data_IF_777769705451
#
_entry.id   IF_777769705451
#
_cell.length_a   1.000
_cell.length_b   1.000
_cell.length_c   1.000
_cell.angle_alpha   90.00
_cell.angle_beta   90.00
_cell.angle_gamma   90.00
#
_symmetry.space_group_name_H-M   'P 1'
#
loop_
_entity.id
_entity.type
_entity.pdbx_description
1 polymer ?
#
# COMPACT_ATOMS: atom_id res chain seq x y z
N UNK A 1 -25.68 6.56 -11.72
CA UNK A 1 -25.03 6.13 -13.35
C UNK A 1 -23.82 7.25 -13.33
N UNK A 2 -22.49 6.53 -13.67
CA UNK A 2 -20.92 7.65 -13.60
C UNK A 2 -21.28 8.28 -14.68
N UNK A 3 -20.84 9.20 -15.02
CA UNK A 3 -20.72 9.64 -16.51
C UNK A 3 -19.44 9.32 -17.25
N UNK A 4 -19.63 8.11 -18.35
CA UNK A 4 -18.43 7.45 -18.99
C UNK A 4 -17.22 8.43 -19.28
N UNK A 5 -16.98 10.02 -19.06
CA UNK A 5 -15.86 10.58 -18.49
C UNK A 5 -15.18 10.48 -17.63
N UNK A 6 -16.07 10.30 -16.12
CA UNK A 6 -15.16 9.97 -14.56
C UNK A 6 -14.72 8.92 -14.74
N UNK A 7 -15.25 7.70 -15.32
CA UNK A 7 -14.98 6.41 -15.38
C UNK A 7 -13.45 6.02 -15.99
N UNK A 8 -13.11 7.22 -17.02
CA UNK A 8 -12.44 6.89 -18.09
C UNK A 8 -11.11 7.32 -17.19
N UNK A 9 -11.16 8.93 -16.79
CA UNK A 9 -10.35 9.85 -15.88
C UNK A 9 -9.79 8.47 -14.70
N UNK A 10 -10.73 8.20 -13.69
CA UNK A 10 -10.25 7.30 -12.59
C UNK A 10 -9.30 6.20 -13.54
N UNK A 11 -9.55 5.28 -14.54
CA UNK A 11 -8.79 4.35 -14.94
C UNK A 11 -7.57 5.39 -15.62
N UNK A 12 -7.40 6.16 -16.24
CA UNK A 12 -6.11 7.09 -16.34
C UNK A 12 -5.37 6.95 -15.52
N UNK A 13 -5.86 7.71 -14.36
CA UNK A 13 -4.93 8.00 -13.05
C UNK A 13 -4.26 6.82 -12.25
N UNK A 14 -5.00 5.64 -12.34
CA UNK A 14 -4.78 4.40 -12.04
C UNK A 14 -3.76 3.69 -12.86
N UNK A 15 -3.60 4.28 -13.74
CA UNK A 15 -2.94 2.95 -14.65
C UNK A 15 -1.92 4.10 -14.80
N UNK A 16 -1.61 5.37 -14.47
CA UNK A 16 -0.48 6.33 -14.39
C UNK A 16 0.10 6.20 -13.11
N UNK A 17 -0.26 5.93 -11.98
CA UNK A 17 0.01 5.73 -10.71
C UNK A 17 0.56 4.38 -11.21
N UNK A 18 0.05 3.39 -11.53
CA UNK A 18 0.68 1.71 -11.15
C UNK A 18 2.11 1.90 -12.71
N UNK A 19 1.92 3.14 -13.11
CA UNK A 19 3.11 3.47 -14.17
C UNK A 19 4.66 3.55 -13.66
N UNK A 20 4.24 5.12 -12.56
CA UNK A 20 4.89 5.36 -12.17
C UNK A 20 5.31 4.48 -10.52
N UNK A 21 4.71 4.11 -9.87
CA UNK A 21 5.21 3.31 -8.92
C UNK A 21 6.11 1.83 -9.16
N UNK A 22 5.98 1.27 -10.71
CA UNK A 22 6.60 0.44 -11.35
C UNK A 22 7.67 0.63 -11.66
N UNK A 23 8.08 2.40 -12.05
CA UNK A 23 9.22 2.68 -12.71
C UNK A 23 10.29 2.70 -11.29
N UNK A 24 9.26 3.82 -10.49
CA UNK A 24 10.02 3.68 -8.98
C UNK A 24 10.45 2.37 -8.65
N UNK A 25 10.06 1.26 -8.70
CA UNK A 25 10.38 0.25 -8.35
C UNK A 25 11.40 -0.54 -9.18
N UNK A 26 11.36 -0.49 -10.11
CA UNK A 26 12.72 -0.66 -11.06
C UNK A 26 14.27 -0.14 -10.72
N UNK A 27 14.30 1.49 -10.71
CA UNK A 27 15.03 1.94 -10.44
C UNK A 27 15.33 1.80 -8.61
N UNK A 28 14.41 1.44 -7.80
CA UNK A 28 15.46 0.99 -6.42
C UNK A 28 15.94 -0.27 -6.58
N UNK A 29 15.13 -1.20 -7.45
CA UNK A 29 16.10 -2.44 -7.98
C UNK A 29 17.49 -2.15 -8.19
N UNK A 30 17.15 -1.19 -9.54
CA UNK A 30 18.98 -1.68 -10.41
C UNK A 30 19.88 -0.91 -9.65
N UNK A 31 19.46 0.52 -9.32
CA UNK A 31 20.58 1.03 -8.52
C UNK A 31 20.92 1.38 -6.76
N UNK A 32 19.82 0.25 -6.27
CA UNK A 32 20.07 0.18 -4.55
C UNK A 32 20.01 -1.14 -4.40
N UNK A 33 19.84 -2.49 -5.09
CA UNK A 33 19.41 -3.88 -5.06
C UNK A 33 20.10 -4.45 -3.93
N UNK A 34 21.41 -3.42 -3.03
CA UNK A 34 22.38 -3.54 -2.14
C UNK A 34 21.64 -3.33 -0.80
N UNK A 35 20.92 -2.94 -0.97
CA UNK A 35 20.13 -2.36 0.69
C UNK A 35 18.71 -2.99 0.75
N UNK A 36 18.30 -3.46 1.64
CA UNK A 36 17.36 -3.92 2.03
C UNK A 36 15.99 -2.69 2.11
N UNK A 37 16.23 -2.24 2.73
CA UNK A 37 15.00 -1.14 2.58
C UNK A 37 14.67 -0.44 1.10
N UNK A 38 15.53 -0.40 0.10
CA UNK A 38 15.28 -0.48 -1.57
C UNK A 38 14.90 -1.26 -2.03
N UNK A 39 15.25 -2.77 -1.76
CA UNK A 39 14.62 -3.89 -2.13
C UNK A 39 13.00 -3.96 -1.41
N UNK A 40 12.58 -3.70 0.20
CA UNK A 40 11.14 -4.02 0.73
C UNK A 40 10.70 -2.39 0.23
N UNK A 41 11.04 -1.48 -0.09
CA UNK A 41 10.37 0.14 -0.83
C UNK A 41 9.93 -0.26 -2.51
N UNK A 42 11.04 -1.40 -3.02
CA UNK A 42 10.35 -2.09 -4.44
C UNK A 42 9.23 -2.74 -4.30
N UNK A 43 9.08 -4.09 -3.20
CA UNK A 43 8.38 -4.64 -3.03
C UNK A 43 7.01 -3.98 -2.86
N UNK A 44 7.05 -2.73 -1.55
CA UNK A 44 6.34 -1.87 -1.41
C UNK A 44 5.34 -1.10 -2.45
N UNK A 45 6.08 -0.54 -3.46
CA UNK A 45 5.70 -0.10 -4.77
C UNK A 45 4.88 -1.16 -5.62
N UNK A 46 5.69 -1.99 -5.99
CA UNK A 46 4.97 -3.19 -6.62
C UNK A 46 3.31 -3.51 -5.84
N UNK A 47 3.23 -3.52 -4.57
CA UNK A 47 1.93 -3.97 -3.60
C UNK A 47 1.02 -2.66 -4.01
N UNK A 48 1.80 -1.65 -4.01
CA UNK A 48 0.75 -0.40 -4.21
C UNK A 48 0.45 0.08 -5.65
N UNK A 49 1.48 -0.61 -6.76
CA UNK A 49 0.52 -0.84 -7.80
C UNK A 49 -0.56 -1.51 -8.25
N UNK A 50 -0.36 -2.99 -7.38
CA UNK A 50 -1.51 -4.21 -7.43
C UNK A 50 -2.61 -3.41 -6.46
N UNK A 51 -2.63 -2.81 -5.66
CA UNK A 51 -3.71 -1.89 -4.88
C UNK A 51 -4.41 -1.07 -5.86
N UNK A 52 -3.46 -0.29 -6.11
CA UNK A 52 -4.22 0.78 -7.36
C UNK A 52 -5.38 -0.06 -8.61
N UNK A 53 -5.07 -1.51 -9.07
CA UNK A 53 -5.70 -2.15 -9.42
C UNK A 53 -6.92 -2.70 -9.19
N UNK A 54 -6.59 -3.70 -8.44
CA UNK A 54 -7.44 -4.13 -6.85
C UNK A 54 -8.20 -3.25 -6.72
N UNK A 55 -8.64 -2.11 -6.02
CA UNK A 55 -8.88 -0.99 -5.79
C UNK A 55 -10.20 -0.60 -6.76
N UNK A 56 -10.63 -0.74 -8.23
CA UNK A 56 -10.93 -0.22 -8.94
C UNK A 56 -12.55 -0.47 -8.71
N UNK A 57 -13.11 0.08 -9.08
CA UNK A 57 -14.62 -0.01 -9.22
C UNK A 57 -15.28 -1.32 -10.27
N UNK A 58 -15.06 -1.78 -11.40
CA UNK A 58 -14.81 -2.54 -12.00
C UNK A 58 -13.73 -3.81 -11.49
N UNK A 59 -12.88 -3.94 -10.46
CA UNK A 59 -12.53 -5.47 -10.19
C UNK A 59 -12.92 -6.31 -9.81
N UNK A 60 -13.03 -7.27 -10.82
CA UNK A 60 -13.59 -8.70 -10.29
C UNK A 60 -12.71 -9.80 -9.71
N UNK A 61 -12.87 -10.59 -8.92
CA UNK A 61 -11.91 -11.51 -8.51
C UNK A 61 -12.10 -12.72 -9.52
N UNK A 62 -13.16 -12.81 -10.49
CA UNK A 62 -13.29 -13.76 -11.28
C UNK A 62 -12.80 -13.69 -12.07
N UNK A 63 -11.84 -12.69 -12.79
CA UNK A 63 -11.44 -12.08 -13.89
C UNK A 63 -10.65 -13.23 -14.34
N UNK A 64 -9.77 -14.27 -13.36
CA UNK A 64 -8.91 -15.45 -13.76
C UNK A 64 -7.61 -15.61 -13.12
N UNK A 65 -6.57 -16.38 -13.68
CA UNK A 65 -5.34 -16.45 -12.86
C UNK A 65 -4.97 -15.39 -12.34
N UNK A 66 -5.02 -14.49 -12.95
CA UNK A 66 -4.15 -13.22 -13.10
C UNK A 66 -4.70 -12.39 -11.85
N UNK A 67 -5.74 -12.46 -11.41
CA UNK A 67 -6.28 -11.92 -10.01
C UNK A 67 -4.84 -12.69 -8.65
N UNK A 68 -5.29 -13.74 -8.48
CA UNK A 68 -4.36 -14.44 -7.18
C UNK A 68 -3.11 -13.40 -7.23
N UNK A 69 -2.28 -12.93 -7.96
CA UNK A 69 -0.77 -12.24 -7.51
C UNK A 69 -1.37 -10.76 -7.29
N UNK A 70 -2.17 -10.28 -7.92
CA UNK A 70 -2.86 -9.34 -7.39
C UNK A 70 -3.33 -8.81 -6.33
N UNK A 71 -3.77 -9.85 -5.84
CA UNK A 71 -4.99 -10.33 -4.84
C UNK A 71 -3.94 -10.31 -3.59
N UNK A 72 -2.75 -11.39 -3.79
CA UNK A 72 -1.92 -10.91 -2.52
C UNK A 72 -0.75 -10.36 -2.22
N UNK A 73 -0.28 -9.48 -3.38
CA UNK A 73 0.38 -8.58 -3.41
C UNK A 73 -0.28 -7.31 -2.19
N UNK A 74 -1.59 -7.00 -2.89
CA UNK A 74 -2.11 -5.70 -2.65
C UNK A 74 -2.47 -6.02 -0.90
N UNK A 75 -3.21 -7.32 -0.60
CA UNK A 75 -3.68 -7.78 0.47
C UNK A 75 -2.40 -7.61 1.68
N UNK A 76 -1.23 -8.30 1.48
CA UNK A 76 -0.05 -8.18 1.97
C UNK A 76 1.14 -7.18 1.96
N UNK A 77 0.85 -6.17 1.16
CA UNK A 77 1.31 -4.76 1.13
C UNK A 77 1.47 -4.01 2.67
N UNK A 78 0.71 -4.49 3.41
CA UNK A 78 0.72 -3.24 4.50
C UNK A 78 1.75 -4.12 5.65
N UNK A 79 1.96 -5.18 5.88
CA UNK A 79 2.98 -5.76 6.13
C UNK A 79 4.94 -5.31 6.04
N UNK A 80 4.47 -5.85 4.12
CA UNK A 80 5.56 -5.20 3.54
C UNK A 80 6.22 -3.35 4.05
N UNK A 81 4.80 -2.38 4.25
CA UNK A 81 4.97 -1.00 4.42
C UNK A 81 6.00 -1.00 5.58
N UNK A 82 5.36 -1.96 6.49
CA UNK A 82 5.89 -1.90 8.33
C UNK A 82 7.23 -2.50 8.07
N UNK A 83 7.37 -3.30 7.01
CA UNK A 83 8.85 -3.99 7.03
C UNK A 83 10.09 -2.84 6.63
N UNK A 84 9.40 -2.14 5.49
CA UNK A 84 10.18 -1.50 4.74
C UNK A 84 10.18 0.01 5.92
N UNK A 85 9.51 0.59 6.19
CA UNK A 85 9.32 1.81 7.07
C UNK A 85 10.47 1.17 8.61
N UNK A 86 10.47 0.08 8.82
CA UNK A 86 11.58 -0.41 9.57
C UNK A 86 12.80 -0.53 8.91
N UNK A 87 13.29 -1.41 8.68
CA UNK A 87 14.46 -1.09 7.31
C UNK A 87 14.91 0.13 7.06
N UNK A 88 13.85 1.32 6.77
CA UNK A 88 14.05 2.68 6.42
C UNK A 88 15.56 3.30 7.23
N UNK A 89 14.87 3.39 9.03
CA UNK A 89 15.10 4.10 9.72
C UNK A 89 15.87 3.08 10.92
N UNK A 90 16.22 1.76 11.08
CA UNK A 90 17.05 0.90 12.01
C UNK A 90 17.83 -0.25 10.49
N UNK A 91 18.96 0.46 10.65
CA UNK A 91 20.01 -0.69 10.13
C UNK A 91 20.06 -1.56 10.82
N UNK A 92 19.80 -2.13 11.86
CA UNK A 92 20.30 -2.95 12.37
C UNK A 92 18.85 -4.30 12.45
N UNK A 93 18.00 -3.76 11.82
CA UNK A 93 16.46 -4.28 11.40
C UNK A 93 16.76 -5.57 9.96
N UNK A 94 16.42 -7.20 10.62
CA UNK A 94 16.21 -7.97 9.73
C UNK A 94 15.50 -8.41 9.51
N UNK A 95 15.06 -9.28 8.09
CA UNK A 95 13.42 -9.45 8.19
C UNK A 95 14.08 -11.12 8.03
N UNK A 96 12.75 -11.84 9.39
CA UNK A 96 12.81 -12.95 10.09
C UNK A 96 11.98 -13.70 9.29
N UNK A 97 11.41 -14.61 9.77
CA UNK A 97 10.34 -16.13 9.12
C UNK A 97 9.01 -15.71 9.61
N UNK A 98 8.65 -15.18 10.62
CA UNK A 98 7.48 -14.60 11.40
C UNK A 98 6.84 -13.27 10.22
N UNK A 99 7.49 -12.13 9.55
CA UNK A 99 7.08 -10.93 8.56
C UNK A 99 6.40 -11.76 7.60
N UNK A 100 7.11 -13.15 6.96
CA UNK A 100 6.66 -14.06 5.88
C UNK A 100 5.32 -14.32 6.76
N UNK A 101 5.33 -15.18 7.77
CA UNK A 101 3.95 -15.67 8.16
C UNK A 101 3.12 -14.51 8.37
N UNK A 102 3.05 -13.14 9.02
CA UNK A 102 2.13 -12.56 8.80
C UNK A 102 1.51 -11.76 7.16
N UNK A 103 2.45 -11.32 6.67
CA UNK A 103 2.50 -11.18 5.07
C UNK A 103 1.55 -12.95 4.52
N UNK A 104 1.71 -13.77 4.68
CA UNK A 104 0.93 -15.13 4.03
C UNK A 104 -0.56 -14.76 5.31
N UNK A 105 -0.71 -14.89 6.54
CA UNK A 105 -2.07 -14.46 6.88
C UNK A 105 -2.67 -13.60 6.34
N UNK A 106 -1.90 -12.14 5.78
CA UNK A 106 -3.04 -11.12 5.27
C UNK A 106 -3.50 -11.46 3.59
N UNK A 107 -2.30 -12.35 3.31
CA UNK A 107 -2.77 -12.98 1.64
C UNK A 107 -4.10 -13.78 1.46
N UNK A 108 -4.04 -14.59 2.88
CA UNK A 108 -4.80 -15.73 2.84
C UNK A 108 -6.36 -14.93 3.32
N UNK A 109 -6.20 -13.84 4.67
CA UNK A 109 -7.23 -13.12 4.59
C UNK A 109 -8.17 -12.51 3.41
N UNK A 110 -7.23 -12.15 2.41
CA UNK A 110 -7.54 -10.99 1.32
C UNK A 110 -8.16 -12.12 0.32
N UNK A 111 -7.59 -13.57 0.42
CA UNK A 111 -8.40 -14.97 -0.59
C UNK A 111 -9.42 -14.39 0.00
N UNK A 112 -9.60 -15.39 1.13
CA UNK A 112 -11.00 -15.75 2.00
C UNK A 112 -12.21 -14.99 2.04
N UNK A 113 -11.99 -13.27 1.74
CA UNK A 113 -12.89 -12.12 1.52
C UNK A 113 -13.17 -12.31 -0.01
N UNK A 114 -12.27 -12.84 -1.22
CA UNK A 114 -12.94 -12.67 -2.22
C UNK A 114 -14.14 -13.97 -2.11
N UNK A 115 -13.89 -15.44 -1.43
CA UNK A 115 -14.84 -16.54 -1.47
C UNK A 115 -15.90 -17.01 -0.56
N UNK A 116 -15.28 -16.15 0.43
CA UNK A 116 -16.71 -16.27 1.73
C UNK A 116 -16.45 -14.25 2.09
N UNK A 117 -17.05 -13.31 1.67
CA UNK A 117 -17.32 -12.06 2.02
C UNK A 117 -18.21 -11.91 3.61
N UNK A 118 -17.82 -11.24 4.14
CA UNK A 118 -18.10 -10.86 5.75
C UNK A 118 -17.74 -10.26 6.32
N UNK A 119 -18.46 -9.56 6.98
CA UNK A 119 -18.16 -7.98 7.70
C UNK A 119 -17.21 -8.67 8.64
N UNK A 120 -16.88 -9.31 9.67
CA UNK A 120 -16.03 -9.77 10.65
C UNK A 120 -14.37 -10.05 9.97
N UNK A 121 -14.52 -10.20 8.88
CA UNK A 121 -13.05 -10.72 8.08
C UNK A 121 -12.66 -9.59 7.50
N UNK A 122 -13.49 -8.60 6.81
CA UNK A 122 -13.61 -6.96 6.42
C UNK A 122 -13.42 -6.47 7.45
N UNK A 123 -13.52 -6.09 8.37
CA UNK A 123 -13.08 -5.44 9.80
C UNK A 123 -11.71 -5.70 10.71
N UNK A 124 -11.71 -6.91 10.44
CA UNK A 124 -9.83 -7.56 10.86
C UNK A 124 -9.19 -7.43 9.50
N UNK A 125 -9.35 -7.07 8.78
CA UNK A 125 -8.45 -6.63 7.54
C UNK A 125 -8.21 -5.46 7.08
N UNK A 126 -9.53 -4.58 7.98
CA UNK A 126 -9.26 -3.15 7.92
C UNK A 126 -8.46 -2.63 9.47
N UNK A 127 -8.67 -3.22 10.60
CA UNK A 127 -7.89 -2.98 11.44
C UNK A 127 -6.30 -3.95 11.45
N UNK A 128 -6.23 -4.72 10.81
CA UNK A 128 -4.81 -4.67 10.44
C UNK A 128 -3.94 -4.25 9.76
N UNK A 129 -4.94 -3.26 8.56
CA UNK A 129 -3.92 -1.85 7.81
C UNK A 129 -3.84 -0.93 8.95
N UNK A 130 -4.50 -0.46 9.98
CA UNK A 130 -4.84 0.13 10.66
C UNK A 130 -3.85 0.30 11.53
N UNK A 131 -3.46 -0.87 12.13
CA UNK A 131 -1.68 -1.75 12.63
C UNK A 131 -1.02 -1.45 12.47
N UNK A 132 -1.00 -2.21 11.25
CA UNK A 132 0.67 -1.71 10.49
C UNK A 132 0.90 -0.46 10.22
N UNK A 133 0.21 0.62 9.57
CA UNK A 133 0.11 2.40 9.79
C UNK A 133 1.07 2.87 10.73
N UNK A 134 0.28 2.35 12.18
CA UNK A 134 0.16 2.93 13.40
C UNK A 134 1.86 2.27 13.29
N UNK A 135 2.35 0.96 13.42
CA UNK A 135 3.56 0.60 13.74
C UNK A 135 4.39 1.44 12.46
N UNK A 136 4.08 1.74 11.56
CA UNK A 136 5.21 2.37 10.68
C UNK A 136 5.49 3.87 11.04
N UNK A 137 4.57 4.58 11.76
CA UNK A 137 4.54 5.85 12.23
C UNK A 137 5.44 5.32 13.54
N UNK A 138 4.78 4.14 14.42
CA UNK A 138 6.01 4.22 15.12
C UNK A 138 7.32 4.02 15.65
N UNK A 139 7.56 3.51 14.42
CA UNK A 139 9.22 3.35 14.24
C UNK A 139 10.24 4.17 13.65
N UNK A 140 8.60 5.27 12.73
CA UNK A 140 9.33 6.59 12.25
C UNK A 140 9.59 7.79 13.38
N UNK A 141 8.78 7.59 14.25
CA UNK A 141 8.75 8.33 15.66
C UNK A 141 10.14 7.84 16.87
N UNK A 142 10.28 6.65 17.09
CA UNK A 142 11.19 5.79 17.65
C UNK A 142 12.36 6.33 17.39
N UNK A 143 12.54 6.34 15.42
CA UNK A 143 13.95 6.51 15.47
C UNK A 143 14.14 8.38 14.92
N UNK A 144 13.56 9.16 15.47
CA UNK A 144 13.32 10.53 15.22
C UNK A 144 15.16 11.71 15.82
N UNK A 145 15.32 10.82 17.26
CA UNK A 145 16.37 11.06 17.48
C UNK A 145 17.84 10.37 17.38
N UNK A 146 17.58 9.64 16.62
CA UNK A 146 18.97 8.73 15.96
C UNK A 146 19.52 9.40 14.98
N UNK A 147 18.62 10.09 13.94
CA UNK A 147 19.06 9.99 12.78
C UNK A 147 19.66 11.78 12.51
N UNK A 148 20.90 11.67 12.53
CA UNK A 148 21.62 13.34 12.66
C UNK A 148 21.46 13.91 10.94
N UNK A 149 21.17 13.15 10.28
CA UNK A 149 21.57 14.03 8.78
C UNK A 149 19.63 14.47 8.07
N UNK A 150 19.76 15.70 9.01
CA UNK A 150 18.22 16.55 8.65
C UNK A 150 17.93 16.23 6.71
N UNK A 151 18.25 16.27 5.96
CA UNK A 151 17.96 16.06 4.75
C UNK A 151 17.53 14.95 4.37
N UNK A 152 17.86 13.62 4.73
CA UNK A 152 17.19 12.57 4.08
C UNK A 152 16.07 11.86 4.88
N UNK A 153 16.21 12.90 6.28
CA UNK A 153 15.64 12.81 7.47
C UNK A 153 13.93 13.03 6.66
N UNK A 154 14.03 14.18 6.47
CA UNK A 154 12.74 14.58 5.81
C UNK A 154 11.86 13.95 4.76
N UNK A 155 12.96 13.51 4.04
CA UNK A 155 12.06 13.13 2.79
C UNK A 155 11.60 11.29 3.50
N UNK A 156 12.37 10.50 4.13
CA UNK A 156 11.91 9.34 4.50
C UNK A 156 10.86 9.62 5.66
N UNK A 157 10.72 11.13 6.35
CA UNK A 157 9.32 11.31 6.96
C UNK A 157 8.44 11.39 6.17
N UNK A 158 8.35 12.19 5.28
CA UNK A 158 7.25 12.61 4.51
C UNK A 158 6.81 10.82 3.72
N UNK A 159 7.58 10.04 2.76
CA UNK A 159 7.09 9.08 2.59
C UNK A 159 6.64 7.89 3.45
N UNK A 160 7.01 8.02 4.73
CA UNK A 160 6.20 6.71 5.41
C UNK A 160 5.05 7.76 6.25
N UNK A 161 5.24 9.01 6.80
CA UNK A 161 3.80 9.81 7.07
C UNK A 161 2.73 10.01 5.60
N UNK A 162 3.29 10.07 4.66
CA UNK A 162 2.18 10.54 3.86
C UNK A 162 1.32 8.64 3.53
N UNK A 163 2.47 7.67 3.67
CA UNK A 163 1.59 6.28 3.11
C UNK A 163 0.64 6.23 4.53
N UNK A 164 1.46 6.37 5.24
CA UNK A 164 0.52 5.63 6.56
C UNK A 164 -0.51 6.68 6.61
N UNK A 165 -0.95 7.88 6.47
CA UNK A 165 -2.06 8.67 6.41
C UNK A 165 -3.05 8.16 5.20
N UNK A 166 -2.20 7.75 3.99
CA UNK A 166 -3.20 7.71 3.15
C UNK A 166 -3.72 5.93 3.31
N UNK A 167 -2.88 5.13 4.44
CA UNK A 167 -3.67 3.91 4.48
C UNK A 167 -4.81 3.73 5.41
N UNK A 168 -4.07 4.94 6.74
CA UNK A 168 -5.54 5.58 7.67
C UNK A 168 -6.77 6.07 6.95
N UNK A 169 -6.57 6.25 5.99
CA UNK A 169 -7.55 7.41 5.19
C UNK A 169 -8.51 6.45 4.86
N UNK A 170 -7.47 5.36 4.03
CA UNK A 170 -8.51 4.40 3.33
C UNK A 170 -9.07 3.13 4.25
N UNK A 171 -8.84 3.04 5.77
CA UNK A 171 -9.57 2.53 7.01
C UNK A 171 -10.32 3.34 7.00
N UNK A 172 -10.54 4.29 7.09
CA UNK A 172 -11.41 5.17 7.99
C UNK A 172 -12.62 5.42 6.74
N UNK A 173 -12.28 5.69 5.54
CA UNK A 173 -13.64 5.24 5.03
C UNK A 173 -14.57 4.13 4.41
N UNK A 174 -13.44 2.91 4.86
CA UNK A 174 -13.83 1.70 4.64
C UNK A 174 -14.43 1.44 6.30
N UNK A 175 -14.42 1.80 7.33
CA UNK A 175 -15.38 1.76 8.81
C UNK A 175 -16.56 2.69 8.49
N UNK A 176 -16.23 3.33 7.81
CA UNK A 176 -17.72 4.37 7.61
C UNK A 176 -18.60 4.05 6.58
N UNK A 177 -18.25 2.33 6.41
CA UNK A 177 -19.50 2.20 5.42
C UNK A 177 -19.17 2.59 3.90
N UNK A 178 -18.24 3.62 3.56
CA UNK A 178 -17.92 4.04 2.14
C UNK A 178 -18.05 2.80 0.81
N UNK A 179 -19.13 2.34 0.57
CA UNK A 179 -18.57 1.28 -0.18
C UNK A 179 -17.06 1.30 -1.51
N UNK A 180 -16.64 0.60 -1.14
CA UNK A 180 -15.07 0.32 -2.20
C UNK A 180 -16.09 0.61 -3.70
N UNK A 181 -17.26 0.82 -3.94
CA UNK A 181 -17.76 0.88 -5.44
C UNK A 181 -18.37 2.29 -5.40
N UNK A 182 -17.83 2.70 -4.24
CA UNK A 182 -18.69 4.83 -4.32
C UNK A 182 -18.09 5.04 -5.13
N UNK A 183 -18.73 6.15 -5.92
CA UNK A 183 -19.07 7.08 -7.53
C UNK A 183 -17.48 6.82 -7.65
N UNK A 184 -17.40 7.30 -8.82
CA UNK A 184 -15.66 7.45 -9.15
C UNK A 184 -15.09 8.95 -8.63
N UNK A 185 -15.58 9.53 -7.89
CA UNK A 185 -15.16 10.55 -7.01
C UNK A 185 -14.31 10.39 -5.89
N UNK A 186 -14.92 9.12 -5.02
CA UNK A 186 -14.15 8.78 -3.76
C UNK A 186 -12.35 7.90 -4.26
N UNK A 187 -12.71 7.54 -5.58
CA UNK A 187 -11.99 6.53 -6.44
C UNK A 187 -10.95 7.47 -6.60
N UNK A 188 -11.19 8.27 -7.49
CA UNK A 188 -10.23 9.87 -7.86
C UNK A 188 -9.68 10.05 -6.65
N UNK A 189 -9.92 10.66 -5.49
CA UNK A 189 -8.78 11.17 -4.39
C UNK A 189 -8.19 10.12 -4.21
N UNK A 190 -8.44 8.38 -4.02
CA UNK A 190 -7.54 7.96 -3.44
C UNK A 190 -6.50 7.36 -4.65
N UNK A 191 -7.09 7.67 -6.38
CA UNK A 191 -5.63 7.94 -7.35
C UNK A 191 -5.08 9.10 -6.91
N UNK A 192 -5.48 10.20 -6.79
CA UNK A 192 -4.71 11.49 -6.50
C UNK A 192 -3.79 11.36 -5.36
N UNK A 193 -4.10 10.69 -4.32
CA UNK A 193 -3.39 10.81 -3.16
C UNK A 193 -2.29 9.80 -3.54
N UNK A 194 -2.51 8.50 -3.87
CA UNK A 194 -1.26 7.58 -4.43
C UNK A 194 -0.38 8.58 -5.40
N UNK A 195 -1.05 9.32 -6.15
CA UNK A 195 0.00 9.95 -7.15
C UNK A 195 0.94 11.45 -6.80
N UNK A 196 0.12 11.34 -5.94
CA UNK A 196 0.85 12.91 -5.07
C UNK A 196 1.99 11.99 -4.28
N UNK A 197 2.01 10.96 -3.73
CA UNK A 197 2.89 10.34 -2.68
C UNK A 197 4.32 10.03 -3.61
N UNK A 198 3.63 9.50 -4.68
CA UNK A 198 4.70 8.85 -5.62
C UNK A 198 5.40 10.38 -6.38
N UNK A 199 4.91 10.80 -6.88
CA UNK A 199 5.30 12.37 -7.61
C UNK A 199 6.32 13.16 -6.52
N UNK A 200 6.36 13.14 -5.32
CA UNK A 200 6.88 13.90 -4.47
C UNK A 200 7.79 12.87 -3.77
N UNK A 201 7.91 11.87 -3.99
CA UNK A 201 8.89 10.91 -3.78
C UNK A 201 10.42 11.37 -4.67
#
# INVERSE_FOLDING_TARGET
>A
MTSPGLASLDWALRGGTTALVLLLAIVLWRDHRGLLSARLGAAFAIGSGAYAITSTAGFSPALGIWTFPLIALSSGNNVVFWAFASALFDDSFRLRGWHAALWLLLVMGGFAMCLVPGQALGLALTLSSLAFAMLGIATTIASWRTDLVERRRRVRLFVVGASALYIGLNAAAQMAGVPRSAPAEGSLVGGLGLLAIVGLS
#
